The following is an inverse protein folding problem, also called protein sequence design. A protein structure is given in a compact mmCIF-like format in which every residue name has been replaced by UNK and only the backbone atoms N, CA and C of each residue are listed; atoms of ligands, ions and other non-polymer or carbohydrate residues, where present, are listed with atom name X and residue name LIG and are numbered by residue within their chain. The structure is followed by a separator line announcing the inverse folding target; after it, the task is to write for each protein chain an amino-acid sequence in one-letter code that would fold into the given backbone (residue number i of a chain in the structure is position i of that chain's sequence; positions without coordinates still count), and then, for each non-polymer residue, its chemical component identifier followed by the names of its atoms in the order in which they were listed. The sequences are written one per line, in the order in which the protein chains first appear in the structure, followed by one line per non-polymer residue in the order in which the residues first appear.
data_IF_635990431241
#
_entry.id   IF_635990431241
#
_cell.length_a   1.000
_cell.length_b   1.000
_cell.length_c   1.000
_cell.angle_alpha   90.00
_cell.angle_beta   90.00
_cell.angle_gamma   90.00
#
_symmetry.space_group_name_H-M   'P 1'
#
loop_
_entity.id
_entity.type
_entity.pdbx_description
1 polymer ?
#
# COMPACT_ATOMS: atom_id res chain seq x y z
N UNK A 1 4.61 13.77 31.69
CA UNK A 1 5.25 14.39 30.92
C UNK A 1 6.14 13.48 30.19
N UNK A 2 6.77 12.19 31.04
CA UNK A 2 7.64 11.30 30.61
C UNK A 2 7.21 10.12 29.24
N UNK A 3 5.49 10.24 29.07
CA UNK A 3 5.39 9.49 28.21
C UNK A 3 5.31 9.71 26.72
N UNK A 4 5.60 10.98 26.85
CA UNK A 4 4.80 11.91 25.40
C UNK A 4 6.20 11.61 24.34
N UNK A 5 7.17 11.74 24.77
CA UNK A 5 8.64 11.47 23.57
C UNK A 5 8.15 10.02 23.44
N UNK A 6 8.41 9.07 23.69
CA UNK A 6 7.81 7.65 22.72
C UNK A 6 7.03 7.71 22.30
N UNK A 7 5.61 8.53 22.16
CA UNK A 7 4.37 8.19 21.37
C UNK A 7 4.68 8.80 20.45
N UNK A 8 5.17 10.04 20.68
CA UNK A 8 5.73 10.99 19.16
C UNK A 8 6.71 10.43 18.58
N UNK A 9 7.73 9.67 19.15
CA UNK A 9 9.01 9.04 18.30
C UNK A 9 8.65 7.96 17.40
N UNK A 10 7.41 7.05 17.88
CA UNK A 10 6.74 6.51 17.28
C UNK A 10 5.91 6.51 15.65
N UNK A 11 4.67 7.63 16.28
CA UNK A 11 3.85 8.38 15.54
C UNK A 11 5.20 8.95 14.05
N UNK A 12 6.02 9.79 14.58
CA UNK A 12 7.46 10.05 13.85
C UNK A 12 7.55 9.15 12.85
N UNK A 13 8.36 7.88 13.22
CA UNK A 13 8.63 6.92 12.74
C UNK A 13 7.47 5.73 11.70
N UNK A 14 6.55 5.71 12.14
CA UNK A 14 5.42 5.20 11.13
C UNK A 14 5.13 6.02 9.95
N UNK A 15 5.17 7.17 10.26
CA UNK A 15 4.49 8.31 9.37
C UNK A 15 5.60 8.45 8.36
N UNK A 16 7.10 8.25 8.96
CA UNK A 16 8.25 8.20 8.02
C UNK A 16 7.98 7.38 7.08
N UNK A 17 8.17 5.97 7.63
CA UNK A 17 7.70 4.88 7.18
C UNK A 17 7.18 4.57 5.93
N UNK A 18 5.76 5.07 6.27
CA UNK A 18 4.81 4.95 5.08
C UNK A 18 5.14 6.13 4.09
N UNK A 19 5.63 7.48 4.56
CA UNK A 19 5.96 8.12 3.27
C UNK A 19 6.97 7.69 2.46
N UNK A 20 7.96 6.96 2.64
CA UNK A 20 8.94 6.06 2.10
C UNK A 20 8.34 5.05 1.06
N UNK A 21 7.26 3.93 1.43
CA UNK A 21 6.29 3.12 1.37
C UNK A 21 5.73 3.93 -0.18
N UNK A 22 5.04 5.18 0.66
CA UNK A 22 4.36 5.52 -0.86
C UNK A 22 4.86 6.00 -2.18
N UNK A 23 6.41 6.40 -2.02
CA UNK A 23 7.39 7.01 -2.84
C UNK A 23 7.53 5.95 -3.68
N UNK A 24 8.26 4.91 -3.14
CA UNK A 24 8.47 3.77 -3.83
C UNK A 24 7.22 2.90 -4.55
N UNK A 25 6.20 3.20 -4.13
CA UNK A 25 4.81 2.44 -4.78
C UNK A 25 4.47 3.15 -5.78
N UNK A 26 5.19 4.33 -5.56
CA UNK A 26 4.49 5.42 -6.85
C UNK A 26 5.80 5.24 -8.25
N UNK A 27 6.83 4.91 -7.94
CA UNK A 27 8.05 5.27 -8.64
C UNK A 27 8.13 3.11 -9.64
N UNK A 28 7.51 2.72 -8.52
CA UNK A 28 7.39 1.25 -9.02
C UNK A 28 6.99 0.45 -10.84
N UNK A 29 5.80 1.27 -10.87
CA UNK A 29 4.72 1.28 -12.03
C UNK A 29 5.45 1.83 -13.12
N UNK A 30 6.21 3.09 -13.14
CA UNK A 30 7.41 3.68 -13.81
C UNK A 30 8.49 2.91 -14.30
N UNK A 31 8.92 2.16 -13.12
CA UNK A 31 10.40 1.28 -13.56
C UNK A 31 9.73 0.11 -13.99
N UNK A 32 8.51 -0.57 -14.16
CA UNK A 32 8.09 -1.90 -14.79
C UNK A 32 7.44 -2.02 -16.21
N UNK A 33 7.15 -0.93 -16.43
CA UNK A 33 6.03 -0.43 -17.36
C UNK A 33 6.65 0.36 -18.63
N UNK A 34 6.07 -0.05 -19.58
CA UNK A 34 6.97 0.49 -20.98
C UNK A 34 5.62 1.89 -21.29
N UNK A 35 6.29 2.89 -22.08
CA UNK A 35 5.73 4.33 -21.44
C UNK A 35 4.09 4.24 -22.15
N UNK A 36 3.66 4.12 -23.14
CA UNK A 36 2.50 3.40 -23.88
C UNK A 36 1.58 2.79 -22.69
N UNK A 37 1.97 2.03 -21.72
CA UNK A 37 0.95 1.00 -20.90
C UNK A 37 0.60 1.94 -19.50
N UNK A 38 1.53 2.77 -19.37
CA UNK A 38 1.31 3.73 -18.07
C UNK A 38 0.30 4.50 -17.50
N UNK A 39 -0.54 4.88 -18.63
CA UNK A 39 -1.55 6.01 -18.23
C UNK A 39 -2.88 4.77 -18.24
N UNK A 40 -2.92 3.77 -18.69
CA UNK A 40 -3.83 2.56 -18.29
C UNK A 40 -3.62 2.24 -16.67
N UNK A 41 -2.49 1.73 -16.44
CA UNK A 41 -2.38 1.16 -15.31
C UNK A 41 -2.47 2.23 -14.21
N UNK A 42 -1.84 3.09 -14.60
CA UNK A 42 -1.88 4.54 -13.21
C UNK A 42 -3.71 4.67 -12.87
N UNK A 43 -4.46 4.87 -14.53
CA UNK A 43 -5.52 5.04 -14.25
C UNK A 43 -6.48 3.75 -13.41
N UNK A 44 -5.87 2.63 -13.95
CA UNK A 44 -6.69 1.26 -13.15
C UNK A 44 -6.30 1.59 -11.91
N UNK A 45 -4.60 1.62 -11.15
CA UNK A 45 -4.52 1.57 -9.85
C UNK A 45 -4.99 2.54 -9.00
N UNK A 46 -5.47 4.01 -9.53
CA UNK A 46 -5.83 5.09 -9.30
C UNK A 46 -7.52 4.52 -8.92
N UNK A 47 -8.52 4.39 -10.00
CA UNK A 47 -10.03 3.61 -9.47
C UNK A 47 -9.70 2.26 -8.86
N UNK A 48 -8.89 1.67 -8.63
CA UNK A 48 -9.07 0.62 -7.53
C UNK A 48 -8.79 1.43 -6.23
N UNK A 49 -8.00 2.27 -5.91
CA UNK A 49 -7.46 3.07 -4.92
C UNK A 49 -8.48 3.90 -4.42
N UNK A 50 -9.46 4.49 -5.33
CA UNK A 50 -10.93 5.13 -4.85
C UNK A 50 -11.59 4.31 -4.59
N UNK A 51 -12.34 2.99 -5.37
CA UNK A 51 -12.97 2.08 -4.93
C UNK A 51 -12.59 1.49 -3.52
N UNK A 52 -11.41 1.00 -3.72
CA UNK A 52 -11.23 0.57 -2.00
C UNK A 52 -11.07 1.75 -0.80
N UNK A 53 -11.20 2.78 -1.01
CA UNK A 53 -10.94 3.91 -0.04
C UNK A 53 -12.96 3.89 0.10
N UNK A 54 -13.67 3.38 -0.57
CA UNK A 54 -15.20 3.82 -0.82
C UNK A 54 -15.80 2.29 0.44
N UNK A 55 -14.73 1.55 -0.13
CA UNK A 55 -15.30 0.25 0.98
C UNK A 55 -14.92 0.26 2.20
N UNK A 56 -13.46 0.66 2.09
CA UNK A 56 -12.93 1.05 3.26
C UNK A 56 -13.45 1.86 4.57
N UNK A 57 -14.15 3.01 3.85
CA UNK A 57 -14.55 4.33 4.66
C UNK A 57 -16.13 3.34 4.39
N UNK A 58 -16.82 2.65 4.05
CA UNK A 58 -18.12 2.22 4.14
C UNK A 58 -17.75 1.18 5.34
N UNK A 59 -16.86 0.02 5.29
CA UNK A 59 -16.40 -0.97 6.72
C UNK A 59 -16.16 -0.52 8.02
N UNK A 60 -15.40 0.67 8.16
CA UNK A 60 -15.40 1.54 9.21
C UNK A 60 -16.56 2.10 9.54
N UNK A 61 -17.60 2.71 9.07
CA UNK A 61 -18.52 3.05 9.31
C UNK A 61 -19.35 1.94 10.38
N UNK A 62 -19.64 1.07 9.65
CA UNK A 62 -19.94 -0.68 10.15
C UNK A 62 -19.38 -0.96 11.47
N UNK A 63 -18.12 -1.08 11.30
CA UNK A 63 -17.54 -1.55 12.07
C UNK A 63 -17.61 -0.76 13.30
N UNK A 64 -17.65 0.70 13.37
CA UNK A 64 -17.35 1.70 14.43
C UNK A 64 -19.17 1.51 15.08
N UNK A 65 -19.98 1.23 14.67
CA UNK A 65 -21.55 1.15 15.11
C UNK A 65 -21.58 0.33 16.18
N UNK A 66 -20.52 -0.97 15.78
CA UNK A 66 -20.73 -2.57 16.52
C UNK A 66 -19.91 -2.99 17.66
N UNK A 67 -18.87 -2.37 17.07
CA UNK A 67 -17.77 -2.72 17.58
C UNK A 67 -16.19 -1.89 18.09
N UNK A 68 -16.08 -0.55 18.80
CA UNK A 68 -15.55 0.08 19.92
C UNK A 68 -14.22 0.35 18.85
N UNK A 69 -13.46 1.34 18.56
CA UNK A 69 -12.35 1.67 18.04
C UNK A 69 -11.03 0.59 17.88
N UNK A 70 -10.98 -0.54 18.40
CA UNK A 70 -9.87 -1.31 19.04
C UNK A 70 -9.72 -1.96 17.76
N UNK A 71 -10.60 -2.92 16.89
CA UNK A 71 -10.24 -3.52 15.76
C UNK A 71 -10.12 -2.50 14.62
N UNK A 72 -10.59 -1.62 14.59
CA UNK A 72 -10.32 -0.60 13.02
C UNK A 72 -8.53 -0.50 13.05
N UNK A 73 -8.21 -0.18 14.37
CA UNK A 73 -6.41 0.13 14.35
C UNK A 73 -6.09 -1.34 14.17
N UNK A 74 -6.26 -2.23 14.89
CA UNK A 74 -5.93 -3.93 14.33
C UNK A 74 -5.55 -4.23 12.77
N UNK A 75 -6.72 -3.99 12.22
CA UNK A 75 -6.85 -4.30 10.61
C UNK A 75 -6.71 -3.47 9.57
N UNK A 76 -6.56 -2.03 10.15
CA UNK A 76 -5.31 -1.02 9.40
C UNK A 76 -4.25 -1.52 9.57
N UNK A 77 -3.54 -1.35 10.00
CA UNK A 77 -2.40 -2.06 10.76
C UNK A 77 -1.81 -3.52 9.78
N UNK A 78 -3.19 -4.18 9.23
CA UNK A 78 -2.74 -5.50 8.64
C UNK A 78 -2.56 -5.04 7.40
N UNK A 79 -3.15 -4.02 6.56
CA UNK A 79 -3.20 -3.17 5.10
C UNK A 79 -2.00 -3.49 4.65
N UNK A 80 -0.96 -2.41 4.92
CA UNK A 80 0.62 -2.17 4.87
C UNK A 80 1.26 -3.48 4.85
N UNK A 81 1.14 -4.15 5.53
CA UNK A 81 1.75 -6.03 5.74
C UNK A 81 1.49 -6.64 4.67
N UNK A 82 -0.22 -6.41 4.39
CA UNK A 82 -0.94 -7.33 2.97
C UNK A 82 -0.04 -6.69 1.85
N UNK A 83 -0.30 -5.42 1.78
CA UNK A 83 0.41 -4.35 0.32
C UNK A 83 2.09 -5.03 0.15
N UNK A 84 2.56 -5.14 1.22
CA UNK A 84 3.76 -5.62 1.12
C UNK A 84 4.14 -6.67 0.16
N UNK A 85 3.47 -7.63 1.67
CA UNK A 85 3.33 -8.88 0.76
C UNK A 85 2.97 -9.35 -0.65
N UNK A 86 2.13 -8.54 -0.92
CA UNK A 86 1.65 -8.48 -2.71
C UNK A 86 2.55 -8.21 -3.42
N UNK A 87 2.93 -6.90 -3.11
CA UNK A 87 4.20 -6.83 -3.66
C UNK A 87 5.41 -7.43 -3.76
N UNK A 88 5.51 -8.09 -3.04
CA UNK A 88 6.56 -9.05 -2.53
C UNK A 88 6.23 -10.39 -3.73
N UNK A 89 4.92 -11.15 -3.66
CA UNK A 89 4.97 -11.80 -4.28
C UNK A 89 4.64 -11.61 -5.52
N UNK A 90 3.73 -10.48 -6.02
CA UNK A 90 3.53 -10.63 -7.49
C UNK A 90 4.50 -10.11 -8.12
N UNK A 91 5.54 -9.13 -7.65
CA UNK A 91 6.72 -8.53 -8.31
C UNK A 91 7.71 -9.69 -8.19
N UNK A 92 7.78 -10.82 -7.38
CA UNK A 92 8.87 -12.20 -7.17
C UNK A 92 8.30 -12.75 -8.30
N UNK A 93 9.41 -12.60 -9.61
CA UNK A 93 9.18 -13.49 -10.84
C UNK A 93 9.47 -14.74 -10.42
N UNK A 94 8.41 -15.79 -10.68
CA UNK A 94 8.72 -17.03 -10.35
C UNK A 94 8.98 -17.57 -11.95
N UNK A 95 10.22 -18.84 -11.93
CA UNK A 95 10.93 -19.68 -13.28
C UNK A 95 10.55 -19.71 -13.70
N UNK A 96 8.79 -19.58 -14.28
CA UNK A 96 7.82 -20.13 -15.09
C UNK A 96 7.68 -18.44 -15.93
N UNK A 97 7.81 -17.51 -15.89
CA UNK A 97 8.16 -16.03 -16.78
C UNK A 97 9.33 -16.47 -17.72
N UNK A 98 9.40 -17.69 -18.68
CA UNK A 98 10.38 -17.21 -19.67
C UNK A 98 10.16 -16.17 -20.14
N UNK A 99 11.35 -15.24 -20.76
CA UNK A 99 11.76 -14.06 -21.34
C UNK A 99 10.58 -12.89 -20.76
N UNK A 100 10.79 -12.52 -19.53
CA UNK A 100 9.91 -11.09 -19.45
C UNK A 100 11.08 -10.71 -19.70
N UNK A 101 11.25 -9.98 -20.46
CA UNK A 101 12.36 -8.61 -21.35
C UNK A 101 12.33 -7.66 -19.49
N UNK A 102 13.76 -7.55 -19.22
CA UNK A 102 14.23 -7.01 -18.17
C UNK A 102 14.58 -5.54 -19.19
N UNK A 103 14.20 -4.93 -19.64
CA UNK A 103 14.80 -3.93 -20.57
C UNK A 103 15.97 -3.99 -19.92
N UNK A 104 16.77 -4.24 -21.05
CA UNK A 104 18.33 -4.24 -21.92
C UNK A 104 18.53 -2.63 -22.06
N UNK A 105 19.35 -1.63 -21.03
CA UNK A 105 19.51 -0.30 -21.75
C UNK A 105 20.60 -0.62 -22.30
#
# INVERSE_FOLDING_TARGET
MSSFVPLVACFAAATFSYAALSTMALALPADLFESGAVASVAGMAGAAAGAGTIVSTFLIGVVADRFSFKPILITASMVPLLAAGLVLILVRNDARSGRGVVKVI
#
